data_IF_700361613863
#
_entry.id   IF_700361613863
#
_cell.length_a   1.000
_cell.length_b   1.000
_cell.length_c   1.000
_cell.angle_alpha   90.00
_cell.angle_beta   90.00
_cell.angle_gamma   90.00
#
_symmetry.space_group_name_H-M   'P 1'
#
loop_
_entity.id
_entity.type
_entity.pdbx_description
1 polymer ?
#
# COMPACT_ATOMS: atom_id res chain seq x y z
N UNK A 1 -43.29 -19.95 -47.05
CA UNK A 1 -42.37 -20.53 -48.09
C UNK A 1 -41.72 -22.02 -47.55
N UNK A 2 -41.50 -22.94 -48.10
CA UNK A 2 -40.63 -24.20 -48.07
C UNK A 2 -40.12 -24.84 -48.71
N UNK A 3 -38.65 -25.16 -49.20
CA UNK A 3 -38.02 -26.21 -49.09
C UNK A 3 -36.72 -26.14 -48.74
N UNK A 4 -35.90 -26.88 -48.71
CA UNK A 4 -35.51 -28.60 -48.58
C UNK A 4 -34.51 -28.90 -47.13
N UNK A 5 -34.74 -30.58 -47.43
CA UNK A 5 -33.46 -30.93 -47.07
C UNK A 5 -31.98 -30.45 -47.35
N UNK A 6 -31.23 -30.83 -46.43
CA UNK A 6 -29.84 -31.76 -46.41
C UNK A 6 -29.10 -32.61 -45.56
N UNK A 7 -28.94 -33.83 -45.69
CA UNK A 7 -28.62 -35.15 -44.38
C UNK A 7 -26.95 -35.75 -45.19
N UNK A 8 -26.06 -35.14 -44.09
CA UNK A 8 -24.70 -36.45 -44.47
C UNK A 8 -24.25 -36.43 -42.92
N UNK A 9 -23.43 -37.05 -42.73
CA UNK A 9 -22.66 -37.42 -42.12
C UNK A 9 -21.11 -37.72 -42.48
N UNK A 10 -20.14 -37.00 -41.94
CA UNK A 10 -18.53 -37.00 -42.34
C UNK A 10 -17.79 -37.55 -41.14
N UNK A 11 -17.16 -38.06 -40.17
CA UNK A 11 -16.51 -38.69 -39.31
C UNK A 11 -15.03 -38.79 -39.71
N UNK A 12 -13.82 -38.04 -39.27
CA UNK A 12 -12.69 -38.48 -38.82
C UNK A 12 -11.77 -37.21 -38.82
N UNK A 13 -10.77 -37.12 -37.96
CA UNK A 13 -9.62 -38.18 -37.47
C UNK A 13 -9.03 -37.27 -36.30
N UNK A 14 -8.47 -38.19 -35.42
CA UNK A 14 -7.92 -38.34 -35.22
C UNK A 14 -6.29 -36.99 -35.10
N UNK A 15 -6.22 -36.27 -33.66
CA UNK A 15 -4.73 -35.31 -33.24
C UNK A 15 -3.75 -35.92 -32.97
N UNK A 16 -2.76 -36.14 -33.18
CA UNK A 16 -1.27 -36.80 -32.19
C UNK A 16 -1.19 -35.90 -31.08
N UNK A 17 -0.78 -37.19 -29.98
CA UNK A 17 0.22 -35.76 -28.99
C UNK A 17 1.26 -35.72 -29.56
N UNK A 18 1.59 -34.58 -29.18
CA UNK A 18 3.36 -33.63 -28.91
C UNK A 18 3.14 -33.40 -27.37
N UNK A 19 4.00 -34.17 -26.61
CA UNK A 19 4.52 -33.45 -25.22
C UNK A 19 5.69 -33.29 -25.66
N UNK A 20 6.08 -31.85 -25.50
CA UNK A 20 7.48 -31.47 -24.64
C UNK A 20 7.60 -29.97 -24.48
N UNK A 21 7.16 -29.88 -23.51
CA UNK A 21 7.18 -28.00 -22.79
C UNK A 21 7.58 -28.33 -21.18
N UNK A 22 8.27 -27.73 -20.67
CA UNK A 22 9.29 -27.87 -19.19
C UNK A 22 7.91 -26.44 -18.45
N UNK A 23 6.58 -27.30 -18.46
CA UNK A 23 5.79 -26.65 -17.91
C UNK A 23 6.58 -26.32 -16.69
N UNK A 24 7.23 -25.51 -16.16
CA UNK A 24 7.36 -24.51 -14.98
C UNK A 24 5.94 -23.77 -14.57
N UNK A 25 5.60 -24.69 -13.73
CA UNK A 25 4.05 -24.04 -13.70
C UNK A 25 4.20 -23.18 -11.91
N UNK A 26 4.65 -22.00 -12.66
CA UNK A 26 4.90 -20.47 -11.60
C UNK A 26 3.18 -20.63 -11.40
N UNK A 27 3.21 -21.53 -9.85
CA UNK A 27 1.68 -21.28 -9.06
C UNK A 27 1.38 -20.10 -8.75
N UNK A 28 0.13 -19.71 -9.29
CA UNK A 28 -0.07 -18.15 -8.95
C UNK A 28 -0.17 -17.88 -7.69
N UNK A 29 1.30 -17.46 -7.09
CA UNK A 29 1.24 -16.68 -5.64
C UNK A 29 -0.07 -15.96 -5.46
N UNK A 30 -0.98 -16.26 -4.55
CA UNK A 30 -2.13 -15.42 -4.33
C UNK A 30 -1.64 -14.70 -3.15
N UNK A 31 -1.00 -13.48 -4.08
CA UNK A 31 -0.80 -11.84 -3.62
C UNK A 31 -2.04 -11.48 -2.82
N UNK A 32 -2.86 -12.12 -2.31
CA UNK A 32 -3.19 -11.10 -1.70
C UNK A 32 -2.72 -9.76 -1.15
N UNK A 33 -3.00 -8.46 -1.35
CA UNK A 33 -2.16 -7.84 -0.71
C UNK A 33 -2.11 -7.27 0.78
N UNK A 34 -0.67 -7.21 1.09
CA UNK A 34 -0.87 -7.70 2.48
C UNK A 34 -1.89 -6.43 3.48
N UNK A 35 -2.55 -7.27 4.37
CA UNK A 35 -3.72 -6.44 5.00
C UNK A 35 -3.37 -5.22 5.74
N UNK A 36 -3.34 -4.25 5.63
CA UNK A 36 -2.94 -3.05 6.12
C UNK A 36 -3.38 -2.82 7.59
N UNK A 37 -2.77 -2.18 8.04
CA UNK A 37 -2.91 -1.65 9.41
C UNK A 37 -2.86 -0.28 9.37
N UNK A 38 -4.35 0.41 10.53
CA UNK A 38 -4.40 1.82 10.83
C UNK A 38 -3.39 1.90 12.13
N UNK A 39 -3.45 2.71 12.45
CA UNK A 39 -2.86 3.60 13.52
C UNK A 39 -3.07 4.83 13.69
N UNK A 40 -3.45 5.58 14.67
CA UNK A 40 -3.43 7.10 14.84
C UNK A 40 -2.62 7.38 16.11
N UNK A 41 -1.69 8.41 15.61
CA UNK A 41 -1.18 9.28 16.07
C UNK A 41 -1.25 10.75 16.63
N UNK A 42 -1.50 11.22 17.91
CA UNK A 42 -1.68 12.78 18.67
C UNK A 42 0.27 13.16 18.42
N UNK A 43 0.69 14.24 17.33
CA UNK A 43 1.95 14.10 17.57
C UNK A 43 1.78 15.80 17.28
N UNK A 44 2.90 16.43 17.73
CA UNK A 44 3.15 17.51 17.68
C UNK A 44 3.99 18.20 16.29
N UNK A 45 3.97 19.55 15.79
CA UNK A 45 4.76 19.40 14.20
C UNK A 45 6.13 19.34 14.11
N UNK A 46 6.53 19.24 15.46
CA UNK A 46 8.21 19.46 16.23
C UNK A 46 8.49 18.11 16.34
N UNK A 47 7.73 17.04 16.78
CA UNK A 47 7.75 15.91 17.21
C UNK A 47 7.72 14.51 15.30
N UNK A 48 6.97 15.25 14.65
CA UNK A 48 6.78 14.74 13.21
C UNK A 48 8.11 14.58 12.19
N UNK A 49 8.72 15.36 12.07
CA UNK A 49 10.23 15.34 11.45
C UNK A 49 10.93 14.13 11.90
N UNK A 50 11.70 14.60 13.18
CA UNK A 50 12.29 13.17 14.04
C UNK A 50 11.67 12.03 14.01
N UNK A 51 10.71 11.79 14.12
CA UNK A 51 9.86 10.46 13.89
C UNK A 51 10.06 9.89 12.53
N UNK A 52 9.44 10.18 11.28
CA UNK A 52 9.29 10.43 10.11
C UNK A 52 11.12 9.54 9.59
N UNK A 53 11.96 10.85 10.15
CA UNK A 53 13.32 10.28 9.78
C UNK A 53 13.38 8.75 10.42
N UNK A 54 12.92 8.47 11.91
CA UNK A 54 13.53 7.05 12.06
C UNK A 54 12.29 6.10 11.54
N UNK A 55 11.21 6.75 10.90
CA UNK A 55 10.52 5.78 9.88
C UNK A 55 11.47 5.60 8.56
N UNK A 56 11.76 6.45 8.28
CA UNK A 56 12.09 6.04 6.83
C UNK A 56 13.34 5.36 6.59
N UNK A 57 14.51 5.06 7.96
CA UNK A 57 15.59 4.73 8.18
C UNK A 57 15.03 3.60 8.04
N UNK A 58 13.79 2.53 8.27
CA UNK A 58 13.23 1.70 7.91
C UNK A 58 12.77 0.99 6.59
N UNK A 59 12.48 1.87 5.95
CA UNK A 59 11.71 1.96 4.44
C UNK A 59 13.03 1.39 3.60
N UNK A 60 12.75 0.65 2.87
CA UNK A 60 14.23 0.34 1.87
C UNK A 60 13.62 1.28 0.66
N UNK A 61 12.83 1.74 0.24
CA UNK A 61 12.53 2.27 -1.01
C UNK A 61 11.08 3.43 -0.43
N UNK A 62 11.05 4.62 -1.45
CA UNK A 62 9.54 5.16 -1.51
C UNK A 62 9.08 6.31 -0.77
N UNK A 63 10.12 6.19 0.49
CA UNK A 63 9.75 7.77 1.46
C UNK A 63 11.04 7.87 2.00
N UNK A 64 11.32 9.11 2.01
CA UNK A 64 12.94 9.24 2.44
C UNK A 64 12.47 10.99 2.60
N UNK A 65 13.47 12.36 2.52
CA UNK A 65 13.52 13.11 2.93
C UNK A 65 12.72 14.39 1.98
N UNK A 66 12.13 13.58 0.72
CA UNK A 66 10.95 14.77 0.15
C UNK A 66 9.80 14.63 0.42
N UNK A 67 9.47 13.03 0.61
CA UNK A 67 8.03 12.57 1.19
C UNK A 67 8.02 13.26 2.58
N UNK A 68 8.94 13.03 3.79
CA UNK A 68 9.15 13.60 4.82
C UNK A 68 8.74 15.34 4.73
N UNK A 69 9.30 15.97 4.02
CA UNK A 69 9.03 17.35 3.54
C UNK A 69 7.41 18.15 3.14
N UNK A 70 7.09 16.93 2.34
CA UNK A 70 5.59 16.85 1.94
C UNK A 70 5.00 16.76 2.91
N UNK A 71 4.98 16.16 3.85
CA UNK A 71 4.26 16.02 4.87
C UNK A 71 4.20 16.98 6.18
N UNK A 72 5.45 17.39 6.43
CA UNK A 72 6.05 18.76 6.95
C UNK A 72 5.11 19.96 6.16
N UNK A 73 4.99 19.98 4.91
CA UNK A 73 4.52 21.17 4.76
C UNK A 73 2.60 21.20 4.50
N UNK A 74 2.16 19.63 4.63
CA UNK A 74 0.75 18.90 4.63
C UNK A 74 0.75 19.75 5.81
N UNK A 75 0.97 18.99 7.03
CA UNK A 75 0.74 19.49 8.38
C UNK A 75 0.82 21.02 8.79
N UNK A 76 1.44 21.88 8.54
CA UNK A 76 1.98 23.16 8.41
C UNK A 76 0.62 24.11 7.64
N UNK A 77 0.17 23.46 6.59
CA UNK A 77 -0.56 23.93 5.96
C UNK A 77 -1.80 23.55 5.94
N UNK A 78 -2.64 22.27 6.34
CA UNK A 78 -3.52 22.17 6.52
C UNK A 78 -5.13 22.96 7.57
N UNK A 79 -5.86 23.32 7.28
CA UNK A 79 -6.65 24.19 8.08
C UNK A 79 -7.84 23.37 9.22
N UNK A 80 -7.95 24.23 9.84
CA UNK A 80 -9.21 23.11 10.58
C UNK A 80 -10.29 22.60 9.82
N UNK A 81 -10.92 22.02 10.37
CA UNK A 81 -11.76 20.76 9.82
C UNK A 81 -11.70 20.71 8.66
N UNK A 82 -10.17 20.34 8.41
CA UNK A 82 -9.80 19.70 6.78
C UNK A 82 -8.95 18.35 7.30
N UNK A 83 -9.28 17.72 6.20
CA UNK A 83 -8.49 15.97 6.35
C UNK A 83 -7.16 16.15 4.83
N UNK A 84 -6.33 15.99 4.83
CA UNK A 84 -5.18 15.66 3.79
C UNK A 84 -4.99 14.30 3.70
N UNK A 85 -5.31 13.24 2.56
CA UNK A 85 -4.31 12.03 2.45
C UNK A 85 -3.09 12.22 1.86
N UNK A 86 -1.69 11.85 1.78
CA UNK A 86 -0.57 11.47 1.30
C UNK A 86 -0.35 10.04 0.95
N UNK A 87 -0.27 9.85 0.23
CA UNK A 87 -0.12 7.91 -0.07
C UNK A 87 1.59 8.01 -1.18
N UNK A 88 2.03 7.18 -0.39
CA UNK A 88 3.77 6.58 -0.63
C UNK A 88 3.65 5.42 -0.68
N UNK A 89 3.99 4.60 -1.90
CA UNK A 89 4.14 3.44 -2.80
C UNK A 89 5.68 3.31 -1.66
N UNK A 90 5.69 2.09 -0.73
CA UNK A 90 6.98 2.35 -0.62
C UNK A 90 8.05 0.38 -0.45
N UNK A 91 8.90 0.30 -0.02
CA UNK A 91 9.44 -1.13 -0.08
C UNK A 91 9.98 -1.49 1.37
N UNK A 92 9.54 -2.16 1.94
CA UNK A 92 9.74 -2.37 3.47
C UNK A 92 9.81 -4.47 3.89
N UNK A 93 10.77 -4.56 4.04
CA UNK A 93 11.40 -5.90 4.27
C UNK A 93 11.45 -6.92 3.22
N UNK A 94 11.82 -6.16 1.88
CA UNK A 94 11.36 -7.20 0.77
C UNK A 94 10.24 -6.98 0.46
N UNK A 95 9.04 -6.62 0.67
CA UNK A 95 8.01 -5.98 0.36
C UNK A 95 7.35 -5.06 0.30
N UNK A 96 6.45 -5.02 -1.50
CA UNK A 96 6.00 -3.85 -1.81
C UNK A 96 4.56 -3.59 -1.28
N UNK A 97 4.21 -2.62 -0.35
CA UNK A 97 3.56 -2.30 0.14
C UNK A 97 2.83 -0.60 0.34
N UNK A 98 1.95 -0.38 0.88
CA UNK A 98 1.57 1.25 0.77
C UNK A 98 1.79 2.29 2.16
N UNK A 99 2.38 3.21 2.30
CA UNK A 99 2.60 3.50 3.10
C UNK A 99 1.40 4.97 3.23
N UNK A 100 0.36 5.05 3.96
CA UNK A 100 -0.78 6.00 3.76
C UNK A 100 -0.90 6.86 4.97
N UNK A 101 -0.92 8.13 4.81
CA UNK A 101 -0.92 9.15 5.81
C UNK A 101 -1.97 10.47 6.07
N UNK A 102 -3.09 9.89 6.45
CA UNK A 102 -4.13 11.31 6.55
C UNK A 102 -3.57 12.05 7.54
N UNK A 103 -3.61 13.49 7.48
CA UNK A 103 -3.30 14.52 8.25
C UNK A 103 -4.53 15.39 8.53
N UNK A 104 -4.60 15.41 9.63
CA UNK A 104 -6.20 16.07 9.82
C UNK A 104 -6.41 16.82 11.55
N UNK A 105 -6.86 18.10 11.14
CA UNK A 105 -6.74 19.33 12.06
C UNK A 105 -8.48 19.15 12.84
N UNK A 106 -8.30 18.75 13.66
CA UNK A 106 -9.61 18.50 14.54
C UNK A 106 -9.96 19.96 15.55
N UNK A 107 -8.85 20.53 16.21
CA UNK A 107 -8.61 21.81 17.20
C UNK A 107 -7.57 22.16 16.83
N UNK A 108 -7.65 23.86 16.92
CA UNK A 108 -6.68 24.77 16.76
C UNK A 108 -5.36 24.90 17.20
N UNK A 109 -4.93 23.55 17.66
CA UNK A 109 -3.80 23.06 18.46
C UNK A 109 -2.58 22.35 17.43
N UNK A 110 -3.30 21.20 17.16
CA UNK A 110 -1.88 20.45 16.43
C UNK A 110 -2.63 19.58 15.58
N UNK A 111 -2.36 19.33 14.39
CA UNK A 111 -2.83 18.54 13.47
C UNK A 111 -2.61 16.70 14.25
N UNK A 112 -3.38 15.64 13.96
CA UNK A 112 -3.51 14.32 14.14
C UNK A 112 -3.00 13.39 13.12
N UNK A 113 -2.33 12.55 13.18
CA UNK A 113 -2.08 11.48 11.98
C UNK A 113 -3.11 10.20 11.94
N UNK A 114 -3.49 9.69 10.83
CA UNK A 114 -4.07 8.51 10.47
C UNK A 114 -2.95 7.59 9.69
N UNK A 115 -2.35 6.58 10.20
CA UNK A 115 -1.51 6.21 9.39
C UNK A 115 -1.90 5.00 8.97
N UNK A 116 -1.78 4.33 7.80
CA UNK A 116 -2.34 3.14 7.38
C UNK A 116 -0.92 2.77 6.43
N UNK A 117 -0.62 1.25 7.14
CA UNK A 117 0.69 0.64 6.41
C UNK A 117 0.58 -1.16 7.21
N UNK A 118 1.69 -1.66 6.33
CA UNK A 118 2.13 -3.08 6.64
C UNK A 118 2.22 -3.15 8.52
N UNK A 119 1.75 -4.48 8.78
CA UNK A 119 0.91 -3.87 10.32
C UNK A 119 2.62 -4.21 11.17
N UNK A 120 4.01 -4.70 10.83
CA UNK A 120 5.03 -4.67 11.44
C UNK A 120 5.48 -2.86 11.50
N UNK A 121 5.25 -1.90 10.54
CA UNK A 121 5.69 -1.46 10.32
C UNK A 121 4.52 -0.23 11.47
N UNK A 122 3.64 -0.20 10.98
CA UNK A 122 2.58 0.22 12.21
C UNK A 122 3.01 -0.03 13.37
N UNK A 123 3.41 -1.12 14.08
CA UNK A 123 3.94 -1.56 15.41
C UNK A 123 5.25 -0.65 15.60
N UNK A 124 6.56 -0.60 14.55
CA UNK A 124 7.12 0.30 15.09
C UNK A 124 7.09 1.69 14.85
N UNK A 125 6.45 2.11 13.82
CA UNK A 125 5.96 3.34 14.03
C UNK A 125 5.10 3.96 15.53
N UNK A 126 4.35 2.98 16.02
CA UNK A 126 3.94 2.91 17.13
C UNK A 126 4.77 3.10 18.32
N UNK A 127 5.69 2.54 18.15
CA UNK A 127 6.63 2.32 19.12
C UNK A 127 7.62 3.18 19.41
N UNK A 128 8.01 4.06 18.19
CA UNK A 128 8.60 4.99 17.94
C UNK A 128 8.23 6.01 18.72
N UNK A 129 7.30 6.29 18.39
CA UNK A 129 6.32 7.72 18.74
C UNK A 129 5.87 7.09 20.48
N UNK A 130 5.71 6.40 20.71
CA UNK A 130 5.98 6.62 21.99
C UNK A 130 7.09 6.95 23.02
N UNK A 131 8.32 6.87 22.43
CA UNK A 131 9.70 6.90 22.73
C UNK A 131 9.77 8.76 23.06
N UNK A 132 9.16 9.29 21.59
CA UNK A 132 9.35 10.84 21.66
C UNK A 132 8.08 11.60 22.43
N UNK A 133 7.18 10.62 23.59
CA UNK A 133 6.21 11.47 24.24
C UNK A 133 7.38 11.57 25.67
N UNK A 134 7.94 12.87 26.41
CA UNK A 134 8.31 12.92 27.70
C UNK A 134 7.55 12.93 29.02
#
# INVERSE_FOLDING_TARGET
MRPLFCLLMVASTISLAVQSGCQCQCEPVSHQPPKLRNITLNLDIHGLVPLFRQVSARIESGFGDPEIEQLRQTAETISVDQQRMLEFPIRYRGVDTLLSIDVFMNEAQSPDLLITTHPDLAAEIRSLADQESP
#
